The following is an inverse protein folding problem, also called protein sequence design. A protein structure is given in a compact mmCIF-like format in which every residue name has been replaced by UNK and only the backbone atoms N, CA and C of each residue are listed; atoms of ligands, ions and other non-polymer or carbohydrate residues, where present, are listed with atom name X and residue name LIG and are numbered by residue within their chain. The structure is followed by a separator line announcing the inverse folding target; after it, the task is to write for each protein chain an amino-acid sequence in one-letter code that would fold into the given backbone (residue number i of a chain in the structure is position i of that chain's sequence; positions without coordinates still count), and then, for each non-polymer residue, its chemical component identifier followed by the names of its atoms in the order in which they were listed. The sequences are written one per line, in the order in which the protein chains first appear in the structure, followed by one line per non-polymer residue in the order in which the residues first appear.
data_IF_663790916846
#
_entry.id   IF_663790916846
#
_cell.length_a   1.000
_cell.length_b   1.000
_cell.length_c   1.000
_cell.angle_alpha   90.00
_cell.angle_beta   90.00
_cell.angle_gamma   90.00
#
_symmetry.space_group_name_H-M   'P 1'
#
loop_
_entity.id
_entity.type
_entity.pdbx_description
1 polymer ?
#
# COMPACT_ATOMS: atom_id res chain seq x y z
N UNK A 1 2.91 17.54 5.33
CA UNK A 1 2.32 16.94 4.57
C UNK A 1 2.86 15.15 4.35
N UNK A 2 2.93 14.98 4.95
CA UNK A 2 3.85 13.26 5.12
C UNK A 2 2.93 12.36 4.30
N UNK A 3 3.64 11.94 3.15
CA UNK A 3 2.87 10.75 2.36
C UNK A 3 3.39 9.28 2.91
N UNK A 4 2.71 8.02 2.95
CA UNK A 4 3.00 6.86 3.29
C UNK A 4 3.49 6.06 1.45
N UNK A 5 4.55 5.84 1.31
CA UNK A 5 4.89 5.45 0.04
C UNK A 5 5.33 4.04 0.01
N UNK A 6 4.83 2.96 -0.49
CA UNK A 6 5.75 1.37 -0.44
C UNK A 6 6.45 0.83 -1.75
N UNK A 7 8.07 1.23 -1.83
CA UNK A 7 8.41 0.22 -2.91
C UNK A 7 8.76 -1.61 -2.51
N UNK A 8 8.61 -2.18 -3.63
CA UNK A 8 8.76 -3.39 -3.02
C UNK A 8 9.90 -4.03 -2.47
N UNK A 9 10.08 -4.82 -1.82
CA UNK A 9 11.34 -5.67 -2.10
C UNK A 9 10.57 -7.08 -1.79
N UNK A 10 11.06 -7.82 -3.62
CA UNK A 10 10.40 -9.28 -3.73
C UNK A 10 11.94 -10.30 -3.64
N UNK A 11 12.17 -11.42 -3.48
CA UNK A 11 12.95 -12.24 -3.42
C UNK A 11 12.73 -13.03 -4.94
N UNK A 12 13.60 -13.13 -6.13
CA UNK A 12 13.77 -13.20 -7.12
C UNK A 12 12.73 -13.93 -8.13
N UNK A 13 12.83 -13.42 -9.18
CA UNK A 13 12.10 -14.00 -10.70
C UNK A 13 12.60 -13.23 -11.68
N UNK A 14 12.99 -14.18 -12.97
CA UNK A 14 13.39 -13.79 -13.96
C UNK A 14 12.57 -12.75 -14.94
N UNK A 15 12.76 -11.24 -15.38
CA UNK A 15 12.44 -10.72 -16.23
C UNK A 15 10.82 -10.49 -16.58
N UNK A 16 10.07 -9.85 -15.76
CA UNK A 16 8.72 -9.68 -16.36
C UNK A 16 8.06 -8.42 -15.04
N UNK A 17 6.85 -7.70 -15.89
CA UNK A 17 5.80 -6.95 -15.08
C UNK A 17 5.15 -7.78 -13.93
N UNK A 18 5.63 -7.56 -12.66
CA UNK A 18 5.24 -8.49 -11.11
C UNK A 18 4.17 -7.06 -10.65
N UNK A 19 3.06 -7.64 -11.03
CA UNK A 19 1.78 -7.53 -9.98
C UNK A 19 1.68 -8.39 -8.84
N UNK A 20 1.90 -8.41 -7.72
CA UNK A 20 1.64 -8.85 -6.80
C UNK A 20 0.28 -8.07 -5.91
N UNK A 21 -1.15 -9.17 -5.50
CA UNK A 21 -1.95 -9.13 -5.12
C UNK A 21 -2.26 -9.91 -3.32
N UNK A 22 -2.22 -9.52 -2.40
CA UNK A 22 -1.75 -9.93 -1.27
C UNK A 22 -2.92 -10.26 -0.50
N UNK A 23 -4.06 -11.45 0.14
CA UNK A 23 -4.92 -11.80 1.00
C UNK A 23 -4.26 -12.71 1.88
N UNK A 24 -4.86 -12.53 3.14
CA UNK A 24 -4.18 -13.53 4.58
C UNK A 24 -4.65 -14.83 3.98
N UNK A 25 -3.82 -15.78 4.62
CA UNK A 25 -3.19 -15.80 6.30
C UNK A 25 -1.94 -16.02 6.79
N UNK A 26 -1.67 -16.01 7.86
CA UNK A 26 -0.26 -16.43 8.48
C UNK A 26 0.96 -15.80 8.75
N UNK A 27 1.66 -15.95 10.10
CA UNK A 27 2.85 -15.83 10.82
C UNK A 27 4.22 -14.60 10.77
N UNK A 28 4.20 -13.85 11.32
CA UNK A 28 5.74 -13.19 12.41
C UNK A 28 6.84 -12.50 11.01
N UNK A 29 7.14 -11.49 12.18
CA UNK A 29 8.53 -10.72 12.42
C UNK A 29 8.25 -9.19 11.60
N UNK A 30 7.88 -8.10 11.54
CA UNK A 30 7.60 -6.89 11.13
C UNK A 30 9.18 -6.50 11.07
N UNK A 31 9.58 -5.96 10.68
CA UNK A 31 11.52 -5.28 10.43
C UNK A 31 10.81 -4.19 9.02
N UNK A 32 10.27 -3.11 10.13
CA UNK A 32 10.79 -2.04 9.14
C UNK A 32 12.33 -1.37 9.05
N UNK A 33 12.98 -2.51 8.56
CA UNK A 33 14.38 -2.10 7.86
C UNK A 33 14.48 -0.84 7.18
N UNK A 34 15.40 0.04 7.28
CA UNK A 34 15.80 1.00 6.65
C UNK A 34 16.79 0.05 5.67
N UNK A 35 16.14 -0.75 4.79
CA UNK A 35 17.33 -1.26 3.63
C UNK A 35 18.50 -0.36 3.07
N UNK A 36 19.29 -1.13 3.03
CA UNK A 36 20.78 -0.51 2.45
C UNK A 36 19.93 -0.91 0.87
N UNK A 37 20.19 0.31 -0.15
CA UNK A 37 19.44 0.09 -1.19
C UNK A 37 20.43 -0.38 -2.32
N UNK A 38 22.01 0.03 -2.48
CA UNK A 38 23.05 -0.21 -3.31
C UNK A 38 23.26 -1.78 -3.56
N UNK A 39 22.69 -1.99 -4.48
CA UNK A 39 23.05 -3.50 -4.82
C UNK A 39 22.14 -4.70 -4.16
N UNK A 40 21.20 -3.90 -3.71
CA UNK A 40 20.36 -4.78 -3.01
C UNK A 40 19.33 -5.65 -3.75
N UNK A 41 19.44 -7.26 -3.88
CA UNK A 41 19.09 -7.92 -4.97
C UNK A 41 17.64 -7.94 -4.75
N UNK A 42 17.14 -7.75 -3.86
CA UNK A 42 15.69 -7.60 -3.12
C UNK A 42 14.76 -6.40 -3.64
N UNK A 43 15.37 -5.18 -3.91
CA UNK A 43 14.92 -4.51 -4.43
C UNK A 43 14.35 -4.20 -6.15
N UNK A 44 13.03 -3.98 -5.93
CA UNK A 44 12.53 -4.29 -7.45
C UNK A 44 12.70 -3.02 -8.31
N UNK A 45 13.51 -2.92 -9.37
CA UNK A 45 13.84 -1.84 -10.52
C UNK A 45 12.42 -1.47 -11.11
N UNK A 46 12.08 0.07 -10.70
CA UNK A 46 11.13 0.44 -10.88
C UNK A 46 11.00 1.24 -12.55
N UNK A 47 9.87 1.24 -13.33
CA UNK A 47 9.78 1.40 -14.61
C UNK A 47 8.76 2.47 -15.11
N UNK A 48 9.36 3.81 -15.36
CA UNK A 48 8.40 4.69 -16.31
C UNK A 48 6.97 4.03 -17.42
N UNK A 49 6.21 4.76 -17.89
CA UNK A 49 5.40 4.45 -19.24
C UNK A 49 5.83 4.02 -20.11
N UNK A 50 7.40 3.73 -20.44
CA UNK A 50 7.92 3.37 -21.54
C UNK A 50 8.39 1.86 -20.93
N UNK A 51 8.14 1.54 -20.10
CA UNK A 51 8.97 0.32 -19.33
C UNK A 51 10.67 0.58 -19.40
N UNK A 52 11.12 2.04 -19.66
CA UNK A 52 12.40 2.10 -19.07
C UNK A 52 12.55 1.47 -17.41
N UNK A 53 13.97 1.72 -17.10
CA UNK A 53 14.07 1.70 -16.09
C UNK A 53 14.31 2.90 -15.25
N UNK A 54 13.98 3.43 -14.07
CA UNK A 54 14.03 4.69 -13.13
C UNK A 54 15.05 4.73 -12.05
N UNK A 55 15.82 5.64 -11.51
CA UNK A 55 16.30 5.54 -10.38
C UNK A 55 15.43 5.14 -9.39
N UNK A 56 16.15 4.78 -8.36
CA UNK A 56 15.64 4.84 -6.94
C UNK A 56 15.38 5.99 -6.23
N UNK A 57 14.06 6.37 -5.76
CA UNK A 57 14.18 7.57 -4.85
C UNK A 57 14.82 7.05 -3.47
N UNK A 58 15.26 8.07 -3.38
CA UNK A 58 16.16 8.19 -2.25
C UNK A 58 16.51 9.48 -1.14
N UNK A 59 16.87 9.90 -0.06
CA UNK A 59 17.43 10.80 0.64
C UNK A 59 16.55 11.66 1.48
N UNK A 60 16.36 13.12 0.91
CA UNK A 60 14.72 14.04 1.28
C UNK A 60 13.37 13.64 1.29
N UNK A 61 13.28 12.20 0.06
CA UNK A 61 12.30 11.51 -0.06
C UNK A 61 11.69 10.56 0.88
N UNK A 62 12.48 10.16 1.82
CA UNK A 62 12.28 8.95 2.81
C UNK A 62 11.06 9.17 3.59
N UNK A 63 10.60 10.28 3.75
CA UNK A 63 9.48 10.56 4.29
C UNK A 63 8.76 10.87 3.80
N UNK A 64 8.47 10.87 2.28
CA UNK A 64 7.82 11.55 1.76
C UNK A 64 7.73 10.73 0.21
N UNK A 65 7.59 9.60 0.05
CA UNK A 65 7.79 8.28 -0.52
C UNK A 65 8.96 7.55 -1.18
N UNK A 66 10.11 7.84 -0.10
CA UNK A 66 10.78 6.64 -0.56
C UNK A 66 11.15 5.47 0.54
N UNK A 67 9.79 5.39 1.63
CA UNK A 67 10.01 3.98 2.26
C UNK A 67 9.78 2.65 1.06
N UNK A 68 10.75 1.89 1.83
CA UNK A 68 10.32 0.38 1.01
C UNK A 68 10.39 -0.55 1.94
N UNK A 69 9.16 -1.87 1.59
CA UNK A 69 8.59 -2.57 2.28
C UNK A 69 8.36 -4.16 1.37
N UNK A 70 8.28 -5.37 2.01
CA UNK A 70 8.03 -6.08 1.08
C UNK A 70 6.49 -6.10 1.58
N UNK A 71 6.19 -7.04 0.60
CA UNK A 71 4.82 -7.51 0.29
C UNK A 71 4.29 -8.13 1.89
N UNK A 72 5.11 -9.11 2.48
CA UNK A 72 4.74 -9.55 3.78
C UNK A 72 4.84 -8.32 4.83
N UNK A 73 5.85 -7.71 4.87
CA UNK A 73 5.32 -6.37 5.75
C UNK A 73 4.32 -5.55 5.63
N UNK A 74 4.29 -5.79 4.40
CA UNK A 74 2.47 -5.03 4.18
C UNK A 74 1.48 -5.72 4.52
N UNK A 75 1.56 -6.41 4.44
CA UNK A 75 0.47 -7.78 5.53
C UNK A 75 0.59 -7.92 6.43
N UNK A 76 2.04 -7.75 7.16
CA UNK A 76 1.48 -7.72 8.89
C UNK A 76 1.15 -6.15 9.04
N UNK A 77 1.40 -4.71 8.45
CA UNK A 77 0.92 -3.58 8.29
C UNK A 77 -0.42 -3.54 8.82
N UNK A 78 -1.27 -4.07 7.50
CA UNK A 78 -2.76 -4.46 7.33
C UNK A 78 -3.24 -4.89 9.08
N UNK A 79 -2.75 -6.09 9.31
CA UNK A 79 -3.19 -6.87 10.71
C UNK A 79 -2.89 -5.84 11.62
N UNK A 80 -1.91 -5.30 11.80
CA UNK A 80 -1.29 -4.15 12.23
C UNK A 80 -2.87 -3.81 12.78
N UNK A 81 -4.12 -2.86 11.99
CA UNK A 81 -4.51 -2.06 12.02
C UNK A 81 -6.31 -2.82 11.86
N UNK A 82 -6.58 -4.35 11.57
CA UNK A 82 -7.25 -5.23 11.55
C UNK A 82 -7.72 -5.70 12.86
N UNK A 83 -6.54 -6.09 13.39
CA UNK A 83 -6.49 -6.91 14.70
C UNK A 83 -5.88 -6.20 16.12
N UNK A 84 -5.10 -5.74 15.52
CA UNK A 84 -4.70 -4.72 17.07
C UNK A 84 -5.95 -4.30 17.90
N UNK A 85 -6.11 -4.65 18.97
CA UNK A 85 -6.90 -3.38 20.37
C UNK A 85 -6.63 -2.29 20.75
N UNK A 86 -5.13 -2.24 20.78
CA UNK A 86 -4.42 -0.82 21.03
C UNK A 86 -4.61 0.36 20.98
N UNK A 87 -5.25 1.38 21.51
CA UNK A 87 -6.01 2.60 21.71
C UNK A 87 -5.45 3.60 20.73
N UNK A 88 -4.16 3.03 20.36
CA UNK A 88 -3.70 4.06 20.02
C UNK A 88 -3.56 4.01 18.37
N UNK A 89 -3.50 2.39 17.82
CA UNK A 89 -3.70 1.77 16.68
C UNK A 89 -5.46 2.14 15.99
N UNK A 90 -6.31 2.11 17.01
CA UNK A 90 -7.66 2.71 16.54
C UNK A 90 -7.55 3.73 16.41
N UNK A 91 -7.64 4.88 17.44
CA UNK A 91 -7.42 5.97 17.17
C UNK A 91 -6.83 6.67 15.97
N UNK A 92 -5.69 6.14 15.31
CA UNK A 92 -4.97 6.66 13.78
C UNK A 92 -6.14 5.92 12.97
N UNK A 93 -7.00 5.35 13.00
CA UNK A 93 -8.42 5.16 12.09
C UNK A 93 -9.40 5.64 11.96
N UNK A 94 -9.62 6.84 13.04
CA UNK A 94 -10.69 7.74 13.06
C UNK A 94 -10.48 8.95 12.33
N UNK A 95 -11.72 9.10 11.50
CA UNK A 95 -12.36 10.14 10.80
C UNK A 95 -11.98 11.45 11.76
N UNK A 96 -10.74 12.26 11.29
CA UNK A 96 -11.15 13.69 11.51
C UNK A 96 -11.23 14.66 11.08
N UNK A 97 -11.42 14.19 8.87
CA UNK A 97 -12.68 15.71 9.04
C UNK A 97 -12.71 14.84 7.67
N UNK A 98 -13.83 15.80 6.95
CA UNK A 98 -14.70 15.23 5.25
C UNK A 98 -15.93 15.14 5.85
N UNK A 99 -16.81 14.93 4.72
CA UNK A 99 -17.90 14.28 4.96
C UNK A 99 -18.36 12.72 4.89
N UNK A 100 -19.73 12.55 4.40
CA UNK A 100 -20.55 11.29 4.91
C UNK A 100 -19.55 9.77 4.22
N UNK A 101 -19.01 10.46 2.59
CA UNK A 101 -18.06 9.83 1.58
C UNK A 101 -17.04 9.68 1.71
N UNK A 102 -16.61 10.62 1.48
CA UNK A 102 -15.07 11.17 1.77
C UNK A 102 -14.37 12.08 3.24
N UNK A 103 -13.58 11.29 3.35
CA UNK A 103 -12.59 12.20 4.75
C UNK A 103 -11.05 11.49 4.69
N UNK A 104 -10.56 11.98 5.82
CA UNK A 104 -9.43 12.11 6.07
C UNK A 104 -9.26 11.83 7.57
N UNK A 105 -8.71 10.38 8.10
CA UNK A 105 -8.38 10.29 9.09
C UNK A 105 -6.44 10.94 9.43
N UNK A 106 -5.86 9.78 10.28
CA UNK A 106 -4.02 9.90 10.59
C UNK A 106 -3.45 10.23 9.18
N UNK A 107 -3.31 8.88 8.75
CA UNK A 107 -2.45 8.74 7.88
C UNK A 107 -3.30 8.09 6.42
N UNK A 108 -4.62 8.30 6.68
CA UNK A 108 -5.56 7.42 5.73
C UNK A 108 -6.25 8.41 5.44
N UNK A 109 -6.57 8.42 3.92
CA UNK A 109 -8.35 8.89 3.11
C UNK A 109 -9.34 7.78 3.77
N UNK A 110 -10.29 8.29 4.05
CA UNK A 110 -11.79 7.70 3.94
C UNK A 110 -12.28 7.53 3.13
N UNK A 111 -13.32 6.25 3.28
CA UNK A 111 -14.66 6.08 2.25
C UNK A 111 -15.73 5.65 2.60
N UNK A 112 -17.12 6.12 3.08
CA UNK A 112 -18.29 6.06 3.11
C UNK A 112 -17.97 5.31 4.45
N UNK A 113 -17.54 6.24 5.35
CA UNK A 113 -17.18 5.89 6.51
C UNK A 113 -17.87 5.79 7.47
N UNK A 114 -18.85 6.45 7.88
CA UNK A 114 -20.18 5.97 8.71
C UNK A 114 -21.44 4.74 8.04
N UNK A 115 -20.37 3.84 7.15
CA UNK A 115 -21.12 2.53 6.86
C UNK A 115 -20.52 1.47 6.92
N UNK A 116 -21.12 0.23 6.88
CA UNK A 116 -20.56 -1.22 7.50
C UNK A 116 -19.61 -1.16 6.31
N UNK A 117 -19.91 -0.48 5.32
CA UNK A 117 -18.21 -0.74 3.86
C UNK A 117 -17.26 0.52 4.09
N UNK A 118 -17.08 0.89 5.33
CA UNK A 118 -16.10 1.84 5.77
C UNK A 118 -14.59 1.43 4.69
N UNK A 119 -14.02 2.50 3.79
CA UNK A 119 -12.61 1.76 3.77
C UNK A 119 -11.49 3.09 4.46
N UNK A 120 -10.56 2.72 4.67
CA UNK A 120 -9.31 3.26 4.98
C UNK A 120 -8.12 3.11 3.75
N UNK A 121 -8.24 4.20 3.00
CA UNK A 121 -7.08 3.42 1.91
C UNK A 121 -5.56 4.82 1.82
N UNK A 122 -4.90 4.80 1.43
CA UNK A 122 -3.70 5.52 0.70
C UNK A 122 -3.66 4.75 -0.84
N UNK A 123 -2.97 5.69 -1.71
CA UNK A 123 -2.48 5.27 -2.81
C UNK A 123 -0.82 6.07 -2.66
N UNK A 124 -0.31 5.46 -3.30
CA UNK A 124 1.33 5.70 -3.47
C UNK A 124 2.08 5.61 -4.64
N UNK A 125 2.80 6.99 -5.36
CA UNK A 125 3.34 6.60 -6.64
C UNK A 125 5.21 6.74 -6.32
N UNK A 126 5.95 6.17 -7.11
CA UNK A 126 7.57 6.97 -6.99
C UNK A 126 7.62 7.00 -8.92
N UNK A 127 9.20 7.22 -9.15
CA UNK A 127 9.43 7.32 -10.60
C UNK A 127 8.99 6.00 -11.20
N UNK A 128 8.80 5.02 -10.50
CA UNK A 128 8.45 3.64 -11.20
C UNK A 128 8.06 2.46 -10.72
N UNK A 129 7.62 3.12 -9.93
CA UNK A 129 6.39 2.33 -8.48
C UNK A 129 4.97 2.73 -8.52
N UNK A 130 3.94 2.12 -8.43
CA UNK A 130 2.98 2.44 -8.06
C UNK A 130 2.39 1.88 -6.97
N UNK A 131 1.41 1.90 -5.69
CA UNK A 131 1.01 1.46 -4.66
C UNK A 131 -0.36 1.45 -4.26
N UNK A 132 -1.05 0.63 -3.85
CA UNK A 132 -2.89 1.15 -3.68
C UNK A 132 -2.49 -0.03 -2.40
N UNK A 133 -3.42 0.66 -1.27
CA UNK A 133 -3.73 0.21 -0.18
C UNK A 133 -5.21 0.56 0.48
N UNK A 134 -5.69 -0.82 0.81
CA UNK A 134 -6.93 -0.16 1.43
C UNK A 134 -7.47 -1.00 2.88
N UNK A 135 -7.96 -0.81 3.82
CA UNK A 135 -8.26 -1.45 4.68
C UNK A 135 -9.72 -1.37 4.65
N UNK A 136 -10.78 -2.74 5.27
CA UNK A 136 -12.26 -2.48 5.33
C UNK A 136 -12.27 -3.30 7.14
N UNK A 137 -12.00 -2.55 7.48
CA UNK A 137 -12.11 -2.52 9.23
C UNK A 137 -13.53 -3.57 9.99
N UNK A 138 -14.48 -3.49 9.52
CA UNK A 138 -15.66 -4.17 9.53
C UNK A 138 -15.61 -5.61 9.33
N UNK A 139 -15.12 -5.57 7.95
CA UNK A 139 -15.19 -7.05 7.10
C UNK A 139 -13.78 -7.71 7.56
N UNK A 140 -12.78 -7.01 8.32
CA UNK A 140 -11.53 -7.52 8.75
C UNK A 140 -11.19 -7.70 7.17
N UNK A 141 -11.08 -7.66 6.80
CA UNK A 141 -10.17 -7.57 5.16
C UNK A 141 -9.14 -6.19 4.65
N UNK A 142 -8.04 -6.27 4.39
CA UNK A 142 -7.56 -5.65 3.50
C UNK A 142 -6.48 -5.81 2.37
N UNK A 143 -6.31 -4.80 1.67
CA UNK A 143 -5.86 -5.42 0.29
C UNK A 143 -4.52 -4.73 0.67
N UNK A 144 -3.25 -5.23 -0.27
CA UNK A 144 -2.36 -4.39 -0.65
C UNK A 144 -1.86 -4.76 -2.13
N UNK A 145 -1.60 -3.59 -2.93
CA UNK A 145 -1.63 -3.90 -4.86
C UNK A 145 -0.16 -3.15 -4.77
N UNK A 146 0.98 -3.91 -5.18
CA UNK A 146 2.07 -2.80 -6.03
C UNK A 146 2.55 -3.29 -7.27
N UNK A 147 2.65 -2.70 -8.20
CA UNK A 147 3.65 -2.99 -9.33
C UNK A 147 5.16 -1.99 -9.82
N UNK A 148 5.61 -2.39 -10.18
CA UNK A 148 6.91 -1.72 -10.65
C UNK A 148 7.08 -1.17 -12.27
N UNK A 149 5.84 -0.30 -12.63
CA UNK A 149 5.35 0.69 -13.73
C UNK A 149 4.27 1.48 -13.17
N UNK A 150 4.72 2.80 -13.62
CA UNK A 150 4.30 3.99 -13.20
C UNK A 150 3.76 4.44 -14.51
N UNK A 151 2.30 4.38 -15.18
CA UNK A 151 1.43 5.10 -15.94
C UNK A 151 0.38 6.46 -15.81
N UNK A 152 0.30 7.04 -16.15
CA UNK A 152 -0.71 8.02 -15.87
C UNK A 152 -2.10 7.36 -15.34
N UNK A 153 -2.25 6.32 -15.57
CA UNK A 153 -3.69 5.83 -15.50
C UNK A 153 -3.55 4.78 -14.05
N UNK A 154 -2.71 4.92 -13.54
CA UNK A 154 -1.87 3.81 -12.67
C UNK A 154 -2.84 3.53 -11.18
N UNK A 155 -3.13 5.18 -10.77
CA UNK A 155 -3.90 5.04 -9.28
C UNK A 155 -5.64 4.65 -10.20
N UNK A 156 -5.64 4.85 -11.03
CA UNK A 156 -7.23 4.48 -11.12
C UNK A 156 -7.27 2.80 -11.61
N UNK A 157 -6.46 2.35 -12.45
CA UNK A 157 -6.30 0.79 -12.07
C UNK A 157 -6.43 -0.21 -11.01
N UNK A 158 -5.24 0.76 -9.76
CA UNK A 158 -4.94 -0.09 -9.06
C UNK A 158 -6.57 -0.12 -8.21
N UNK A 159 -7.41 0.87 -7.84
CA UNK A 159 -8.21 1.48 -7.38
C UNK A 159 -9.19 0.11 -7.91
N UNK A 160 -9.60 0.58 -9.27
CA UNK A 160 -10.91 -0.49 -10.15
C UNK A 160 -10.03 -2.22 -9.67
N UNK A 161 -8.99 -2.43 -9.44
CA UNK A 161 -8.52 -3.82 -9.66
C UNK A 161 -8.74 -3.99 -8.06
N UNK A 162 -8.57 -3.18 -7.09
CA UNK A 162 -9.48 -3.59 -5.92
C UNK A 162 -10.43 -3.36 -5.19
N UNK A 163 -11.24 -2.50 -5.98
CA UNK A 163 -12.94 -2.52 -6.23
C UNK A 163 -13.39 -3.95 -6.53
N UNK A 164 -12.72 -4.67 -7.97
CA UNK A 164 -13.05 -5.27 -8.12
C UNK A 164 -12.86 -6.69 -7.74
N UNK A 165 -11.96 -6.94 -6.69
CA UNK A 165 -11.52 -7.77 -5.71
C UNK A 165 -12.67 -8.21 -4.24
N UNK A 166 -12.64 -7.40 -4.02
CA UNK A 166 -13.71 -7.03 -2.85
C UNK A 166 -15.06 -7.34 -3.56
N UNK A 167 -15.78 -6.92 -4.59
CA UNK A 167 -16.84 -7.80 -5.25
C UNK A 167 -16.83 -8.59 -4.99
N UNK A 168 -15.68 -9.74 -5.59
CA UNK A 168 -15.75 -10.90 -6.01
C UNK A 168 -15.38 -11.48 -4.65
N UNK A 169 -15.31 -11.53 -3.30
CA UNK A 169 -15.36 -11.74 -1.78
C UNK A 169 -16.57 -11.40 -1.88
N UNK A 170 -17.93 -10.41 -2.13
CA UNK A 170 -18.70 -10.27 -1.42
C UNK A 170 -19.23 -9.65 -0.54
N UNK A 171 -18.58 -8.65 -0.09
CA UNK A 171 -18.19 -8.50 1.65
C UNK A 171 -18.70 -6.36 1.52
#
# INVERSE_FOLDING_TARGET
MGWLYIGTSLPDEPYGTTSKICLLPFERKTDFLKLNQEGNPNISIGRNSEGKPVPIINGFYDYSGGMKSSATSMLNYIKMYLENNDAVVKQTMNQLAGDRLQGRAYAWNTYAYNTPKKMLYHNGSSFGHSSWIALYPNQKVGIFIVTNVVTADSQSRLNELSNRIIDRLNI
#
